data_IF_123748528085
#
_entry.id   IF_123748528085
#
_cell.length_a   1.000
_cell.length_b   1.000
_cell.length_c   1.000
_cell.angle_alpha   90.00
_cell.angle_beta   90.00
_cell.angle_gamma   90.00
#
_symmetry.space_group_name_H-M   'P 1'
#
loop_
_entity.id
_entity.type
_entity.pdbx_description
1 polymer ?
#
# COMPACT_ATOMS: atom_id res chain seq x y z
N UNK A 1 -12.36 -9.66 -17.90
CA UNK A 1 -12.99 -9.54 -16.23
C UNK A 1 -14.21 -9.69 -16.01
N UNK A 2 -14.48 -10.55 -15.13
CA UNK A 2 -16.47 -10.51 -15.26
C UNK A 2 -16.75 -10.09 -13.78
N UNK A 3 -17.74 -9.43 -13.86
CA UNK A 3 -18.56 -9.25 -12.95
C UNK A 3 -18.21 -10.32 -11.61
N UNK A 4 -18.31 -11.41 -11.42
CA UNK A 4 -18.11 -12.46 -10.21
C UNK A 4 -16.92 -12.37 -10.13
N UNK A 5 -15.46 -12.02 -10.56
CA UNK A 5 -14.19 -12.00 -10.58
C UNK A 5 -13.92 -10.88 -9.71
N UNK A 6 -14.44 -10.08 -10.77
CA UNK A 6 -14.28 -8.35 -9.72
C UNK A 6 -14.71 -8.66 -8.39
N UNK A 7 -16.43 -8.88 -8.11
CA UNK A 7 -16.39 -9.28 -7.01
C UNK A 7 -15.87 -9.93 -5.85
N UNK A 8 -15.46 -11.11 -6.57
CA UNK A 8 -14.20 -11.77 -5.98
C UNK A 8 -12.89 -11.37 -4.92
N UNK A 9 -12.34 -10.32 -6.44
CA UNK A 9 -11.00 -8.94 -6.13
C UNK A 9 -11.52 -8.88 -4.95
N UNK A 10 -12.48 -7.79 -4.83
CA UNK A 10 -13.20 -6.48 -4.08
C UNK A 10 -13.25 -7.09 -2.39
N UNK A 11 -13.69 -8.75 -2.27
CA UNK A 11 -14.40 -8.87 -0.81
C UNK A 11 -12.91 -9.38 -0.39
N UNK A 12 -11.95 -10.09 -1.15
CA UNK A 12 -11.02 -10.67 -0.94
C UNK A 12 -9.99 -9.65 -0.08
N UNK A 13 -9.74 -8.78 -0.77
CA UNK A 13 -9.49 -7.62 -0.74
C UNK A 13 -9.45 -6.87 0.58
N UNK A 14 -10.77 -6.82 0.68
CA UNK A 14 -11.52 -6.46 1.57
C UNK A 14 -11.27 -6.96 2.95
N UNK A 15 -11.46 -8.79 3.33
CA UNK A 15 -10.79 -9.42 4.23
C UNK A 15 -9.60 -8.99 4.27
N UNK A 16 -8.41 -9.59 3.54
CA UNK A 16 -7.05 -9.00 3.82
C UNK A 16 -6.98 -7.88 4.35
N UNK A 17 -7.54 -6.94 3.90
CA UNK A 17 -7.50 -5.53 4.49
C UNK A 17 -7.62 -5.38 5.96
N UNK A 18 -9.10 -5.48 5.90
CA UNK A 18 -9.63 -6.14 7.29
C UNK A 18 -8.61 -7.20 8.24
N UNK A 19 -8.03 -7.98 7.84
CA UNK A 19 -7.05 -9.41 8.98
C UNK A 19 -5.92 -8.73 9.05
N UNK A 20 -5.01 -7.71 8.16
CA UNK A 20 -4.23 -7.36 8.08
C UNK A 20 -4.16 -5.81 9.23
N UNK A 21 -4.70 -5.35 8.92
CA UNK A 21 -4.98 -4.34 9.73
C UNK A 21 -5.37 -4.51 11.42
N UNK A 22 -6.06 -5.41 11.88
CA UNK A 22 -6.53 -6.02 13.02
C UNK A 22 -5.14 -6.64 13.62
N UNK A 23 -4.24 -7.24 13.01
CA UNK A 23 -3.10 -7.84 13.45
C UNK A 23 -2.05 -7.15 13.33
N UNK A 24 -1.65 -5.95 12.48
CA UNK A 24 -0.77 -4.59 12.29
C UNK A 24 -1.17 -3.65 13.61
N UNK A 25 -2.22 -3.33 13.98
CA UNK A 25 -3.22 -2.66 15.18
C UNK A 25 -3.26 -3.12 16.63
N UNK A 26 -2.84 -4.56 16.95
CA UNK A 26 -3.11 -4.99 18.15
C UNK A 26 -1.01 -5.15 17.76
N UNK A 27 -0.16 -5.13 16.92
CA UNK A 27 1.11 -5.23 17.17
C UNK A 27 1.63 -4.01 17.27
N UNK A 28 1.14 -2.95 16.71
CA UNK A 28 1.69 -1.79 17.29
C UNK A 28 1.18 -0.83 18.54
N UNK A 29 0.12 -1.50 18.97
CA UNK A 29 -0.28 -0.27 19.83
C UNK A 29 -0.39 -1.84 20.74
N UNK A 30 0.59 -2.11 20.92
CA UNK A 30 0.51 -4.20 22.09
C UNK A 30 0.98 -2.78 23.66
N UNK A 31 1.41 -2.52 23.82
CA UNK A 31 1.09 -1.61 24.88
C UNK A 31 0.10 -0.88 25.71
N UNK A 32 -0.76 -0.98 24.64
CA UNK A 32 -2.12 -0.04 24.96
C UNK A 32 -3.44 -1.43 25.10
N UNK A 33 -3.00 -2.55 24.49
CA UNK A 33 -4.16 -3.26 24.85
C UNK A 33 -3.64 -4.76 25.29
N UNK A 34 -2.20 -4.83 25.76
CA UNK A 34 -1.43 -6.07 26.58
C UNK A 34 -2.15 -6.50 27.22
N UNK A 35 -3.15 -5.32 28.12
CA UNK A 35 -3.63 -5.35 29.43
C UNK A 35 -5.14 -6.03 29.18
N UNK A 36 -5.50 -6.08 28.38
CA UNK A 36 -7.11 -6.51 27.89
C UNK A 36 -6.70 -8.12 27.71
N UNK A 37 -5.77 -8.45 27.63
CA UNK A 37 -5.13 -9.81 27.21
C UNK A 37 -5.24 -10.87 28.36
N UNK A 38 -4.09 -9.80 29.13
CA UNK A 38 -3.58 -10.65 30.24
C UNK A 38 -4.88 -10.94 31.63
N UNK A 39 -5.97 -9.48 31.48
CA UNK A 39 -7.11 -9.81 32.32
C UNK A 39 -8.15 -10.42 31.29
N UNK A 40 -8.01 -11.38 30.68
CA UNK A 40 -8.93 -12.05 29.73
C UNK A 40 -10.43 -11.11 29.52
N UNK A 41 -10.22 -9.80 29.25
CA UNK A 41 -10.96 -8.82 29.21
C UNK A 41 -11.88 -9.01 27.45
N UNK A 42 -12.69 -10.37 27.07
CA UNK A 42 -13.02 -10.72 25.91
C UNK A 42 -13.99 -9.67 25.19
N UNK A 43 -14.79 -9.27 26.08
CA UNK A 43 -16.00 -8.13 24.94
C UNK A 43 -14.95 -6.50 24.97
N UNK A 44 -14.06 -6.78 25.37
CA UNK A 44 -13.09 -5.51 25.02
C UNK A 44 -12.41 -5.86 23.89
N UNK A 45 -11.86 -7.12 23.70
CA UNK A 45 -10.85 -7.38 23.27
C UNK A 45 -11.43 -7.40 21.74
N UNK A 46 -12.51 -8.22 21.35
CA UNK A 46 -13.78 -8.42 20.31
C UNK A 46 -14.11 -6.80 19.85
N UNK A 47 -14.48 -5.78 20.69
CA UNK A 47 -14.69 -4.37 20.60
C UNK A 47 -13.27 -3.86 19.50
N UNK A 48 -12.67 -3.81 19.75
CA UNK A 48 -10.93 -3.38 19.30
C UNK A 48 -10.88 -4.07 18.41
N UNK A 49 -10.96 -5.38 18.38
CA UNK A 49 -10.69 -6.33 17.13
C UNK A 49 -11.68 -5.89 15.23
N UNK A 50 -13.21 -5.72 16.25
CA UNK A 50 -14.14 -5.53 15.09
C UNK A 50 -13.46 -3.48 14.43
N UNK A 51 -13.07 -2.93 15.43
CA UNK A 51 -12.45 -1.45 15.39
C UNK A 51 -11.67 -1.97 14.46
N UNK A 52 -10.69 -2.13 14.53
CA UNK A 52 -9.85 -2.45 13.45
C UNK A 52 -9.66 -3.35 12.23
N UNK A 53 -10.51 -3.71 12.37
CA UNK A 53 -11.01 -4.23 10.91
C UNK A 53 -12.00 -3.52 9.87
N UNK A 54 -12.54 -2.96 10.68
CA UNK A 54 -13.66 -1.45 10.28
C UNK A 54 -12.54 -0.54 9.33
N UNK A 55 -11.64 -0.34 10.02
CA UNK A 55 -10.29 0.65 9.55
C UNK A 55 -10.05 -0.21 8.49
N UNK A 56 -9.29 -1.61 8.74
CA UNK A 56 -8.93 -2.00 7.35
C UNK A 56 -9.73 -2.20 6.47
N UNK A 57 -11.44 -2.33 6.46
CA UNK A 57 -12.11 -2.05 5.42
C UNK A 57 -11.86 -0.79 4.35
N UNK A 58 -11.82 0.20 5.15
CA UNK A 58 -11.86 1.77 5.07
C UNK A 58 -10.20 1.48 3.74
N UNK A 59 -9.22 1.65 4.63
CA UNK A 59 -7.59 1.09 3.99
C UNK A 59 -7.69 -0.30 2.91
N UNK A 60 -8.67 -0.74 2.54
CA UNK A 60 -8.78 -1.65 1.88
C UNK A 60 -9.29 -1.15 0.09
N UNK A 61 -9.97 0.06 0.61
CA UNK A 61 -11.38 0.24 -0.01
C UNK A 61 -10.18 1.56 -0.76
N UNK A 62 -9.62 2.35 -0.05
CA UNK A 62 -8.44 2.91 -0.71
C UNK A 62 -8.15 2.59 -1.66
N UNK A 63 -6.78 1.61 -1.17
CA UNK A 63 -6.01 0.73 -2.12
C UNK A 63 -6.48 0.48 -3.17
N UNK A 64 -7.76 -0.32 -3.19
CA UNK A 64 -8.76 -0.52 -4.40
C UNK A 64 -9.19 0.22 -5.60
N UNK A 65 -9.59 1.35 -5.26
CA UNK A 65 -9.16 2.73 -5.83
C UNK A 65 -8.17 3.16 -6.61
N UNK A 66 -7.04 3.45 -5.74
CA UNK A 66 -5.60 3.52 -6.30
C UNK A 66 -5.26 2.40 -7.79
N UNK A 67 -5.32 1.60 -7.19
CA UNK A 67 -5.38 0.19 -8.25
C UNK A 67 -6.01 0.43 -9.66
N UNK A 68 -7.38 0.40 -9.22
CA UNK A 68 -7.91 0.68 -10.51
C UNK A 68 -7.91 2.07 -11.29
N UNK A 69 -7.30 3.18 -10.29
CA UNK A 69 -7.17 4.26 -10.88
C UNK A 69 -5.61 4.35 -12.01
N UNK A 70 -4.94 3.58 -10.94
CA UNK A 70 -3.71 3.03 -11.64
C UNK A 70 -3.43 2.11 -13.50
N UNK A 71 -4.36 1.28 -13.18
CA UNK A 71 -4.90 0.00 -14.35
C UNK A 71 -5.20 1.48 -15.71
N UNK A 72 -6.32 2.14 -15.52
CA UNK A 72 -6.59 3.38 -16.18
C UNK A 72 -5.78 4.36 -16.65
N UNK A 73 -4.70 5.06 -15.70
CA UNK A 73 -3.39 5.99 -16.20
C UNK A 73 -3.00 5.18 -16.84
N UNK A 74 -1.98 3.87 -16.70
CA UNK A 74 -1.30 2.94 -16.91
C UNK A 74 -1.90 2.68 -18.50
N UNK A 75 -3.40 2.50 -18.78
CA UNK A 75 -3.24 1.84 -20.41
C UNK A 75 -3.66 3.39 -20.94
N UNK A 76 -4.02 4.69 -20.35
CA UNK A 76 -3.91 6.06 -21.61
C UNK A 76 -2.26 6.27 -21.07
N UNK A 77 -1.31 6.20 -20.80
CA UNK A 77 0.21 6.20 -21.04
C UNK A 77 0.76 5.42 -21.79
N UNK A 78 0.47 4.35 -22.01
CA UNK A 78 0.21 3.73 -23.21
C UNK A 78 0.50 3.97 -24.47
N UNK A 79 -1.18 4.83 -24.27
CA UNK A 79 -1.57 5.19 -25.32
C UNK A 79 -1.39 6.43 -26.12
N UNK A 80 -0.86 7.75 -24.93
CA UNK A 80 -0.09 8.96 -25.06
C UNK A 80 0.74 8.78 -25.95
N UNK A 81 1.97 8.10 -24.71
CA UNK A 81 3.56 8.09 -25.32
C UNK A 81 3.86 7.13 -26.28
N UNK A 82 3.16 6.29 -27.03
CA UNK A 82 3.12 5.03 -28.15
C UNK A 82 4.04 3.97 -27.61
N UNK A 83 5.08 4.13 -26.41
CA UNK A 83 6.29 3.32 -26.56
C UNK A 83 5.79 2.95 -24.94
N UNK A 84 6.29 1.77 -24.90
CA UNK A 84 6.43 0.90 -23.28
C UNK A 84 7.68 1.91 -22.73
N UNK A 85 8.77 1.66 -23.52
CA UNK A 85 10.27 2.11 -23.13
C UNK A 85 9.83 3.59 -22.62
N UNK A 86 9.15 4.43 -23.10
CA UNK A 86 9.05 5.69 -22.35
C UNK A 86 7.99 6.20 -21.78
N UNK A 87 6.99 5.39 -21.43
CA UNK A 87 6.11 5.27 -20.70
C UNK A 87 6.65 4.65 -19.25
N UNK A 88 7.67 3.65 -19.18
CA UNK A 88 8.45 3.17 -18.49
C UNK A 88 9.28 4.05 -17.44
N UNK A 89 10.32 5.03 -18.78
CA UNK A 89 11.08 6.02 -18.44
C UNK A 89 10.30 6.95 -17.03
N UNK A 90 8.96 7.44 -18.14
CA UNK A 90 8.31 8.32 -17.18
C UNK A 90 8.13 8.01 -15.76
N UNK A 91 7.12 6.30 -15.91
CA UNK A 91 7.27 6.17 -14.45
C UNK A 91 8.44 6.10 -13.41
N UNK A 92 9.78 6.14 -13.99
CA UNK A 92 11.06 5.89 -13.36
C UNK A 92 10.99 7.15 -12.35
N UNK A 93 10.94 8.06 -13.90
CA UNK A 93 11.32 9.61 -12.66
C UNK A 93 10.17 9.85 -12.02
N UNK A 94 8.94 9.32 -11.63
CA UNK A 94 7.65 9.64 -10.84
C UNK A 94 7.97 8.98 -9.94
N UNK A 95 8.64 8.04 -9.63
CA UNK A 95 9.13 6.98 -8.41
C UNK A 95 9.98 8.00 -8.14
N UNK A 96 11.49 8.52 -8.63
CA UNK A 96 12.36 9.15 -7.39
C UNK A 96 12.05 10.39 -6.94
N UNK A 97 10.45 10.81 -8.05
CA UNK A 97 10.32 12.12 -7.67
C UNK A 97 9.02 12.29 -6.06
N UNK A 98 8.53 11.02 -6.17
CA UNK A 98 7.72 10.47 -4.88
C UNK A 98 8.32 10.44 -3.63
N UNK A 99 9.53 9.61 -4.58
CA UNK A 99 10.07 9.55 -2.60
C UNK A 99 11.38 10.08 -2.40
N UNK A 100 11.72 11.52 -3.49
CA UNK A 100 12.02 12.67 -3.06
C UNK A 100 11.18 13.38 -2.05
N UNK A 101 9.78 13.81 -2.75
CA UNK A 101 8.61 14.31 -1.99
C UNK A 101 8.73 13.72 -0.31
N UNK A 102 8.48 12.51 -0.70
CA UNK A 102 8.09 11.82 1.14
C UNK A 102 8.98 12.22 1.86
N UNK A 103 10.78 11.91 1.22
CA UNK A 103 11.44 12.43 2.33
C UNK A 103 11.75 13.91 2.81
N UNK A 104 12.02 14.51 1.45
CA UNK A 104 12.46 15.73 1.44
C UNK A 104 11.27 16.90 2.10
N UNK A 105 10.07 16.68 1.63
CA UNK A 105 9.13 17.59 2.40
C UNK A 105 8.61 17.36 3.21
N UNK A 106 8.66 15.79 3.58
CA UNK A 106 7.97 15.88 5.21
C UNK A 106 9.13 15.62 5.97
N UNK A 107 10.08 15.63 6.17
CA UNK A 107 11.58 15.92 6.97
C UNK A 107 11.48 17.39 7.25
N UNK A 108 11.27 18.70 6.23
CA UNK A 108 11.16 19.73 5.96
C UNK A 108 9.40 20.22 6.94
N UNK A 109 8.60 19.55 6.75
CA UNK A 109 7.42 19.90 7.35
C UNK A 109 7.21 18.93 8.41
N UNK A 110 7.65 18.45 9.33
CA UNK A 110 7.63 17.64 10.42
C UNK A 110 8.79 17.28 11.58
N UNK A 111 10.31 17.76 10.79
CA UNK A 111 11.34 17.58 11.86
C UNK A 111 11.64 18.63 13.00
N UNK A 112 11.84 17.65 13.89
CA UNK A 112 12.09 19.06 15.03
C UNK A 112 13.34 19.27 14.83
N UNK A 113 13.77 20.48 15.68
CA UNK A 113 15.02 20.85 15.67
C UNK A 113 16.15 19.43 16.37
N UNK A 114 17.39 19.47 15.33
CA UNK A 114 18.64 18.05 15.61
C UNK A 114 17.88 16.39 15.42
N UNK A 115 16.33 16.59 14.66
CA UNK A 115 16.19 14.79 14.46
C UNK A 115 16.76 14.60 12.50
N UNK A 116 16.77 13.43 12.98
CA UNK A 116 17.92 13.08 11.58
C UNK A 116 16.64 12.81 10.45
N UNK A 117 17.39 13.00 9.16
CA UNK A 117 16.87 12.43 7.92
C UNK A 117 16.60 11.31 7.75
N UNK A 118 17.50 10.79 8.38
CA UNK A 118 17.40 9.09 8.51
C UNK A 118 16.35 8.24 8.79
N UNK A 119 15.25 8.87 9.46
CA UNK A 119 14.29 7.72 9.87
C UNK A 119 13.38 8.11 8.65
N UNK A 120 13.43 9.08 7.85
CA UNK A 120 12.31 9.66 6.73
C UNK A 120 12.80 8.51 5.89
N UNK A 121 14.48 8.82 5.29
CA UNK A 121 14.77 7.78 4.46
C UNK A 121 14.65 6.37 4.57
N UNK A 122 14.66 5.98 5.95
CA UNK A 122 14.61 4.09 5.86
C UNK A 122 12.74 4.66 5.70
N UNK A 123 11.79 4.93 6.12
CA UNK A 123 10.21 4.51 5.64
C UNK A 123 10.33 4.38 3.95
N UNK A 124 11.17 5.78 3.10
CA UNK A 124 11.03 5.37 1.57
C UNK A 124 11.69 4.36 1.26
N UNK A 125 13.12 3.84 1.92
CA UNK A 125 13.22 2.47 1.62
C UNK A 125 13.09 1.86 1.87
N UNK A 126 12.06 1.63 2.90
CA UNK A 126 11.26 0.38 3.22
C UNK A 126 10.01 -0.21 2.29
N UNK A 127 9.67 1.33 1.32
CA UNK A 127 8.37 1.33 0.53
C UNK A 127 9.25 0.61 -0.62
N UNK A 128 10.35 1.15 -0.93
CA UNK A 128 10.78 0.89 -2.47
C UNK A 128 10.71 -0.80 -2.03
N UNK A 129 11.71 -0.85 -1.35
CA UNK A 129 12.19 -2.32 -1.16
C UNK A 129 10.95 -3.56 -0.82
N UNK A 130 9.91 -3.33 -0.55
CA UNK A 130 8.71 -3.98 -0.30
C UNK A 130 8.04 -3.69 -2.28
N UNK A 131 8.30 -3.04 -2.73
CA UNK A 131 8.19 -2.47 -3.98
C UNK A 131 8.65 -3.64 -5.15
N UNK A 132 9.64 -3.48 -5.02
CA UNK A 132 10.72 -4.05 -5.61
C UNK A 132 10.63 -5.64 -5.48
N UNK A 133 10.73 -6.29 -4.16
CA UNK A 133 10.20 -7.19 -4.09
C UNK A 133 9.12 -7.95 -4.74
N UNK A 134 7.76 -7.12 -4.75
CA UNK A 134 6.46 -7.37 -5.62
C UNK A 134 6.46 -7.63 -6.60
N UNK A 135 7.53 -6.56 -7.23
CA UNK A 135 7.44 -6.12 -8.80
C UNK A 135 8.66 -7.12 -9.12
N UNK A 136 9.84 -7.96 -8.62
CA UNK A 136 10.09 -8.96 -9.02
C UNK A 136 9.61 -10.63 -8.84
N UNK A 137 8.70 -10.86 -8.38
CA UNK A 137 7.75 -11.90 -8.04
C UNK A 137 6.44 -11.39 -9.73
N UNK A 138 5.83 -10.04 -9.41
CA UNK A 138 5.10 -9.98 -10.63
C UNK A 138 5.78 -10.04 -11.81
N UNK A 139 7.17 -9.84 -12.34
CA UNK A 139 7.70 -10.06 -13.70
C UNK A 139 7.89 -11.38 -13.56
N UNK A 140 8.56 -12.40 -12.77
CA UNK A 140 8.45 -13.98 -13.10
C UNK A 140 7.45 -14.79 -13.30
N UNK A 141 5.85 -14.00 -12.86
CA UNK A 141 4.94 -14.61 -13.15
C UNK A 141 3.86 -14.54 -14.09
N UNK A 142 4.48 -13.04 -14.81
CA UNK A 142 4.33 -12.48 -15.98
C UNK A 142 5.06 -12.49 -17.01
N UNK A 143 5.81 -11.21 -17.15
CA UNK A 143 6.58 -10.69 -18.23
C UNK A 143 7.72 -9.91 -17.81
N UNK A 144 8.91 -9.38 -18.83
CA UNK A 144 9.82 -8.58 -18.37
C UNK A 144 9.68 -6.92 -18.00
N UNK A 145 8.35 -6.37 -19.08
CA UNK A 145 7.75 -5.34 -18.70
C UNK A 145 7.02 -5.16 -17.80
N UNK A 146 6.70 -5.61 -16.93
CA UNK A 146 5.59 -5.58 -16.23
C UNK A 146 6.09 -4.96 -14.57
N UNK A 147 7.88 -4.97 -14.41
CA UNK A 147 8.59 -4.86 -13.57
C UNK A 147 8.47 -3.39 -13.14
N UNK A 148 8.22 -2.55 -14.25
CA UNK A 148 8.58 -1.18 -13.82
C UNK A 148 6.94 -0.58 -13.40
N UNK A 149 5.85 -0.86 -14.22
CA UNK A 149 4.73 -0.50 -13.75
C UNK A 149 4.23 -0.99 -12.19
N UNK A 150 4.56 -2.34 -11.67
CA UNK A 150 4.46 -3.26 -10.91
C UNK A 150 4.90 -1.90 -9.44
N UNK A 151 6.50 -1.70 -9.84
CA UNK A 151 6.92 -0.63 -9.08
C UNK A 151 6.66 0.24 -8.94
N UNK A 152 6.30 1.49 -9.52
CA UNK A 152 5.21 2.16 -9.64
C UNK A 152 4.20 2.05 -8.93
N UNK A 153 3.19 1.26 -9.40
CA UNK A 153 2.24 1.22 -8.68
C UNK A 153 2.33 0.81 -7.24
N UNK A 154 3.35 -0.25 -6.60
CA UNK A 154 3.71 -0.48 -5.26
C UNK A 154 4.39 0.65 -4.76
N UNK A 155 4.81 1.44 -5.23
CA UNK A 155 5.42 3.21 -4.73
C UNK A 155 4.54 3.94 -4.54
N UNK A 156 4.51 4.73 -5.85
CA UNK A 156 4.00 5.94 -6.42
C UNK A 156 2.91 5.90 -5.71
N UNK A 157 2.26 4.81 -6.04
CA UNK A 157 0.08 4.69 -5.69
C UNK A 157 -0.51 4.68 -4.40
N UNK A 158 0.91 3.58 -3.82
CA UNK A 158 0.76 3.68 -1.94
C UNK A 158 1.03 4.79 -1.41
N UNK A 159 2.13 5.72 -1.91
CA UNK A 159 2.46 6.76 -1.07
C UNK A 159 1.38 8.03 -0.92
N UNK A 160 0.70 8.15 -2.81
CA UNK A 160 -0.39 8.79 -2.88
C UNK A 160 -1.86 8.38 -1.78
N UNK A 161 -2.16 7.44 -1.75
CA UNK A 161 -3.14 6.41 -0.65
C UNK A 161 -2.74 6.43 0.30
N UNK A 162 -1.34 6.79 0.91
CA UNK A 162 -1.15 6.67 1.75
C UNK A 162 -1.27 8.41 3.09
N UNK A 163 -1.72 9.07 1.71
CA UNK A 163 -1.19 10.86 1.97
C UNK A 163 -1.95 11.17 3.50
N UNK A 164 -3.30 10.79 3.23
CA UNK A 164 -3.87 11.36 5.17
C UNK A 164 -3.12 10.48 6.07
N UNK A 165 -2.63 9.56 6.46
CA UNK A 165 -1.74 9.08 7.63
C UNK A 165 -0.51 10.16 7.44
N UNK A 166 0.03 10.70 6.27
CA UNK A 166 1.28 11.60 6.38
C UNK A 166 0.75 12.62 6.65
N UNK A 167 -0.30 13.00 6.87
CA UNK A 167 -1.14 14.30 7.10
C UNK A 167 -1.04 14.93 8.73
N UNK A 168 -1.38 13.53 9.07
CA UNK A 168 -1.60 13.39 10.44
C UNK A 168 0.12 13.52 11.48
N UNK A 169 0.51 12.47 10.70
CA UNK A 169 2.23 12.39 11.37
C UNK A 169 2.01 12.10 12.90
N UNK A 170 0.94 10.96 12.99
CA UNK A 170 1.44 10.31 13.95
C UNK A 170 1.40 9.20 13.88
N UNK A 171 2.60 8.38 14.66
CA UNK A 171 3.68 7.21 14.30
C UNK A 171 2.33 5.66 14.19
N UNK A 172 2.13 5.57 15.08
CA UNK A 172 1.01 4.75 15.51
C UNK A 172 0.08 4.59 13.66
N UNK A 173 -0.52 5.64 13.79
CA UNK A 173 -1.26 5.69 12.68
C UNK A 173 -0.70 5.54 10.93
N UNK A 174 0.68 6.67 11.02
CA UNK A 174 1.43 5.85 9.48
C UNK A 174 1.45 4.44 9.51
N UNK A 175 2.18 3.64 10.30
CA UNK A 175 2.08 2.50 10.61
C UNK A 175 1.18 1.26 10.15
N UNK A 176 0.20 2.27 11.03
CA UNK A 176 -1.30 1.28 11.00
C UNK A 176 -1.90 1.14 9.35
N UNK A 177 -1.90 2.40 8.81
CA UNK A 177 -1.96 2.55 7.50
C UNK A 177 -1.44 2.21 6.47
N UNK A 178 -0.06 2.11 6.74
CA UNK A 178 1.00 1.76 5.50
C UNK A 178 0.83 0.36 5.19
N UNK A 179 1.02 -0.37 6.59
CA UNK A 179 1.06 -2.01 5.97
C UNK A 179 -0.18 -2.37 5.66
N UNK A 180 -1.38 -2.46 5.94
CA UNK A 180 -2.38 -2.92 4.97
C UNK A 180 -2.42 -2.68 3.43
N UNK A 181 -2.21 -1.77 3.31
CA UNK A 181 -1.80 -0.79 1.94
C UNK A 181 -1.37 -1.73 1.06
N UNK A 182 0.08 -1.78 1.60
CA UNK A 182 1.10 -2.60 1.15
C UNK A 182 0.72 -4.15 0.91
N UNK A 183 0.00 -4.32 1.56
CA UNK A 183 -0.57 -6.20 1.71
C UNK A 183 -1.64 -6.42 0.57
N UNK A 184 -2.62 -5.08 0.48
CA UNK A 184 -3.94 -5.18 -0.24
C UNK A 184 -3.30 -4.82 -1.52
N UNK A 185 -2.04 -3.87 -1.98
CA UNK A 185 -1.66 -3.41 -2.99
C UNK A 185 -0.85 -4.94 -3.83
N UNK A 186 0.04 -5.16 -2.75
CA UNK A 186 0.93 -6.36 -3.18
C UNK A 186 -0.04 -7.53 -3.82
N UNK A 187 -1.67 -7.74 -2.96
CA UNK A 187 -2.32 -8.58 -3.37
C UNK A 187 -2.67 -8.63 -4.59
N UNK A 188 -3.24 -7.64 -4.89
CA UNK A 188 -4.40 -7.10 -5.93
C UNK A 188 -3.31 -6.83 -7.27
N UNK A 189 -2.19 -6.64 -7.21
CA UNK A 189 -1.20 -6.38 -8.09
C UNK A 189 -0.70 -7.82 -8.72
N UNK A 190 -0.52 -8.71 -7.86
CA UNK A 190 -0.48 -10.60 -8.03
C UNK A 190 -1.21 -11.34 -8.34
N UNK A 191 -2.87 -11.00 -7.92
CA UNK A 191 -3.46 -11.86 -8.15
C UNK A 191 -4.42 -11.27 -9.54
N UNK A 192 -4.34 -10.08 -10.03
CA UNK A 192 -5.17 -9.70 -11.21
C UNK A 192 -4.64 -10.54 -12.42
N UNK A 193 -3.79 -10.60 -12.84
CA UNK A 193 -3.07 -11.98 -14.10
C UNK A 193 -3.65 -13.49 -14.16
N UNK A 194 -4.26 -13.75 -12.91
CA UNK A 194 -4.76 -15.21 -12.40
C UNK A 194 -5.99 -14.92 -13.02
N UNK A 195 -6.87 -13.91 -12.16
CA UNK A 195 -8.18 -13.54 -12.99
C UNK A 195 -8.57 -13.47 -14.39
N UNK A 196 -7.20 -12.59 -15.34
CA UNK A 196 -7.77 -12.24 -15.96
C UNK A 196 -7.20 -13.41 -17.22
N UNK A 197 -6.49 -14.37 -17.00
CA UNK A 197 -5.91 -15.40 -17.47
C UNK A 197 -7.22 -16.62 -18.08
N UNK A 198 -8.13 -16.87 -16.98
CA UNK A 198 -9.06 -17.82 -16.82
C UNK A 198 -10.44 -17.00 -17.92
N UNK A 199 -10.10 -16.55 -18.70
CA UNK A 199 -11.28 -15.65 -19.22
C UNK A 199 -11.26 -16.08 -20.97
#
# INVERSE_FOLDING_TARGET
MNSRKWVRLFLTTLGIGGITTALAGFIIRWSEYEKLFIEFKIGELFAVLVWFIGFGFIFSVVSQMGFFAYLTVHRFGLGIFRSVALWNSVQIVLIAFVLFDLIYFRYQLFAKDGESIISYILIALGILLVGVIVAAVKRQQTNKEAFIPSLFFMTVVTIIEWFPALRINDENWLYLMLIPLLVCNAYQLLILHKLTKDA
#
